data_IF_273639187128
#
_entry.id   IF_273639187128
#
_cell.length_a   1.000
_cell.length_b   1.000
_cell.length_c   1.000
_cell.angle_alpha   90.00
_cell.angle_beta   90.00
_cell.angle_gamma   90.00
#
_symmetry.space_group_name_H-M   'P 1'
#
loop_
_entity.id
_entity.type
_entity.pdbx_description
1 polymer ?
#
# COMPACT_ATOMS: atom_id res chain seq x y z
N UNK A 1 25.79 -4.79 5.06
CA UNK A 1 26.63 -6.49 4.63
C UNK A 1 25.94 -7.47 3.43
N UNK A 2 24.92 -7.13 3.12
CA UNK A 2 24.26 -8.23 1.87
C UNK A 2 24.02 -7.10 0.40
N UNK A 3 24.39 -6.08 0.44
CA UNK A 3 23.91 -5.07 -0.72
C UNK A 3 25.40 -4.02 -1.21
N UNK A 4 26.60 -4.55 -1.25
CA UNK A 4 27.36 -3.42 -1.89
C UNK A 4 27.45 -3.89 -3.29
N UNK A 5 26.43 -3.14 -4.16
CA UNK A 5 26.55 -3.05 -5.52
C UNK A 5 28.63 -3.50 -6.10
N UNK A 6 28.33 -3.96 -6.83
CA UNK A 6 30.07 -4.04 -7.52
C UNK A 6 30.63 -2.67 -7.51
N UNK A 7 31.47 -2.03 -6.93
CA UNK A 7 32.07 -1.39 -6.21
C UNK A 7 31.35 0.07 -5.89
N UNK A 8 30.42 -0.13 -5.69
CA UNK A 8 29.49 0.50 -4.90
C UNK A 8 29.25 0.22 -3.16
N UNK A 9 28.80 1.62 -2.75
CA UNK A 9 28.42 1.57 -1.44
C UNK A 9 27.40 0.43 -0.71
N UNK A 10 27.05 -0.17 0.21
CA UNK A 10 25.80 -0.76 0.24
C UNK A 10 24.70 0.09 0.30
N UNK A 11 23.62 0.17 -0.17
CA UNK A 11 22.24 1.16 -0.03
C UNK A 11 20.89 0.36 0.87
N UNK A 12 20.00 1.18 1.07
CA UNK A 12 18.65 0.93 1.17
C UNK A 12 17.96 1.81 0.46
N UNK A 13 16.95 1.11 -0.16
CA UNK A 13 15.98 2.25 -0.76
C UNK A 13 14.28 2.38 -0.33
N UNK A 14 14.15 2.80 0.48
CA UNK A 14 12.67 3.41 0.64
C UNK A 14 11.96 3.36 -0.35
N UNK A 15 10.32 3.07 -0.68
CA UNK A 15 9.47 3.18 -1.98
C UNK A 15 8.91 3.86 -2.26
N UNK A 16 8.00 4.12 -3.00
CA UNK A 16 6.84 4.76 -3.47
C UNK A 16 5.64 3.85 -3.02
N UNK A 17 5.76 2.83 -2.34
CA UNK A 17 4.60 2.01 -1.64
C UNK A 17 5.14 1.28 -0.22
N UNK A 18 5.97 2.42 0.57
CA UNK A 18 6.24 2.14 2.06
C UNK A 18 6.58 1.13 1.80
N UNK A 19 7.19 0.30 1.20
CA UNK A 19 8.33 -0.67 1.94
C UNK A 19 9.69 -0.24 1.31
N UNK A 20 10.69 -1.47 1.99
CA UNK A 20 11.93 -1.30 1.90
C UNK A 20 12.89 -2.08 0.99
N UNK A 21 13.72 -2.21 0.14
CA UNK A 21 14.41 -2.41 -0.80
C UNK A 21 15.61 -2.80 -1.04
N UNK A 22 15.90 -4.02 -0.79
CA UNK A 22 17.42 -4.23 -1.10
C UNK A 22 18.21 -4.71 -2.18
N UNK A 23 19.20 -4.36 -2.78
CA UNK A 23 19.85 -5.02 -4.09
C UNK A 23 21.26 -5.30 -4.34
N UNK A 24 21.40 -5.94 -5.01
CA UNK A 24 22.82 -6.83 -5.55
C UNK A 24 22.96 -7.51 -4.73
N UNK A 25 21.65 -8.79 -3.60
CA UNK A 25 22.28 -9.26 -2.87
C UNK A 25 22.77 -10.59 -3.93
N UNK A 26 23.89 -11.60 -3.60
CA UNK A 26 24.23 -12.44 -4.61
C UNK A 26 23.63 -14.09 -3.87
N UNK A 27 23.10 -14.71 -4.68
CA UNK A 27 22.45 -16.17 -4.55
C UNK A 27 23.11 -16.63 -3.56
N UNK A 28 24.42 -17.31 -3.05
CA UNK A 28 24.23 -17.63 -1.56
C UNK A 28 23.76 -17.17 -0.68
N UNK A 29 23.73 -15.61 -0.50
CA UNK A 29 23.52 -15.03 0.62
C UNK A 29 22.03 -14.87 0.55
N UNK A 30 20.77 -15.16 -0.35
CA UNK A 30 19.64 -14.91 -0.84
C UNK A 30 18.37 -15.53 0.70
N UNK A 31 19.06 -17.03 0.81
CA UNK A 31 18.37 -17.27 1.83
C UNK A 31 18.90 -16.82 3.43
N UNK A 32 19.74 -16.36 3.65
CA UNK A 32 20.31 -15.82 5.04
C UNK A 32 19.89 -14.20 5.25
N UNK A 33 19.82 -13.42 4.24
CA UNK A 33 19.52 -12.45 4.27
C UNK A 33 17.40 -12.54 4.14
N UNK A 34 16.54 -13.20 3.81
CA UNK A 34 15.13 -13.22 3.88
C UNK A 34 14.84 -13.97 5.65
N UNK A 35 15.95 -14.93 6.18
CA UNK A 35 15.50 -15.33 7.47
C UNK A 35 15.88 -14.06 8.45
N UNK A 36 17.19 -13.65 8.00
CA UNK A 36 17.75 -12.32 9.01
C UNK A 36 16.57 -11.22 9.26
N UNK A 37 16.17 -10.96 7.53
CA UNK A 37 14.94 -9.87 7.92
C UNK A 37 13.68 -10.25 8.46
N UNK A 38 13.20 -11.78 8.63
CA UNK A 38 12.47 -12.68 9.04
C UNK A 38 12.94 -12.41 10.52
N UNK A 39 13.81 -12.38 11.31
CA UNK A 39 14.06 -12.36 12.94
C UNK A 39 13.67 -10.77 13.31
N UNK A 40 13.69 -9.86 12.56
CA UNK A 40 13.09 -8.34 12.91
C UNK A 40 11.50 -8.29 12.92
N UNK A 41 10.62 -9.12 12.56
CA UNK A 41 9.75 -8.94 12.43
C UNK A 41 8.75 -8.87 10.93
N UNK A 42 9.57 -8.89 10.09
CA UNK A 42 9.55 -8.43 8.40
C UNK A 42 9.76 -9.59 7.84
N UNK A 43 8.33 -9.70 6.44
CA UNK A 43 8.38 -10.02 5.76
C UNK A 43 8.44 -10.25 4.72
N UNK A 44 9.72 -10.72 3.47
CA UNK A 44 9.30 -10.58 2.15
C UNK A 44 7.94 -10.93 1.01
N UNK A 45 7.27 -11.51 1.99
CA UNK A 45 5.69 -11.95 1.64
C UNK A 45 5.03 -10.98 1.02
N UNK A 46 4.21 -10.96 -0.14
CA UNK A 46 3.65 -10.44 -1.05
C UNK A 46 4.48 -8.70 -1.55
N UNK A 47 5.51 -8.98 -1.32
CA UNK A 47 6.37 -7.71 -1.79
C UNK A 47 6.37 -7.79 -3.99
N UNK A 48 5.94 -8.67 -4.58
CA UNK A 48 6.39 -9.05 -5.71
C UNK A 48 5.25 -10.27 -5.84
N UNK A 49 5.16 -10.73 -7.46
CA UNK A 49 4.10 -11.87 -7.92
C UNK A 49 2.69 -11.45 -8.40
N UNK A 50 1.71 -12.20 -8.86
CA UNK A 50 0.70 -11.91 -9.09
C UNK A 50 -0.44 -12.21 -7.95
N UNK A 51 -0.44 -11.21 -7.33
CA UNK A 51 -1.00 -11.41 -6.09
C UNK A 51 -1.41 -9.47 -5.38
N UNK A 52 -2.32 -9.30 -3.73
CA UNK A 52 -1.65 -7.98 -3.49
C UNK A 52 -0.34 -7.66 -3.29
N UNK A 53 -0.06 -6.03 -3.34
CA UNK A 53 1.12 -5.15 -2.86
C UNK A 53 0.58 -5.12 -1.49
N UNK A 54 2.04 -4.93 -0.48
CA UNK A 54 1.70 -3.38 0.38
C UNK A 54 0.64 -2.64 -0.07
N UNK A 55 -0.27 -2.82 1.44
CA UNK A 55 -1.06 -2.33 1.59
C UNK A 55 -1.04 -0.47 1.95
N UNK A 56 -1.54 0.55 1.15
CA UNK A 56 -0.56 1.80 1.78
C UNK A 56 -1.86 2.62 2.39
N UNK A 57 -1.37 3.74 3.64
CA UNK A 57 -1.96 3.81 4.34
C UNK A 57 -0.85 5.63 4.60
N UNK A 58 -1.53 6.78 4.93
CA UNK A 58 -0.64 7.59 5.58
C UNK A 58 0.26 7.52 6.66
N UNK A 59 1.36 7.74 6.97
CA UNK A 59 1.97 7.10 7.74
C UNK A 59 1.46 7.47 8.96
N UNK A 60 1.28 9.21 8.91
CA UNK A 60 0.86 10.03 10.28
C UNK A 60 -0.42 9.91 10.76
N UNK A 61 -1.17 8.68 10.17
CA UNK A 61 -2.84 8.27 10.32
C UNK A 61 -2.63 7.76 11.72
N UNK A 62 -1.73 6.66 12.13
CA UNK A 62 -1.47 5.84 13.29
C UNK A 62 -1.81 6.69 14.72
N UNK A 63 -1.26 8.42 14.19
CA UNK A 63 -1.62 9.30 15.68
C UNK A 63 -2.90 9.87 15.59
N UNK A 64 -3.70 9.95 14.61
CA UNK A 64 -4.51 10.58 14.07
C UNK A 64 -5.89 9.61 15.06
N UNK A 65 -6.61 10.95 16.06
CA UNK A 65 -7.81 10.70 16.53
C UNK A 65 -8.96 10.65 15.45
N UNK A 66 -9.05 11.52 14.61
CA UNK A 66 -9.82 11.28 13.46
C UNK A 66 -10.10 9.98 12.36
N UNK A 67 -9.39 9.35 12.35
CA UNK A 67 -8.84 8.26 11.40
C UNK A 67 -7.43 7.79 11.38
N UNK A 68 -7.86 6.34 11.49
CA UNK A 68 -6.35 5.70 11.27
C UNK A 68 -6.36 4.72 10.18
N UNK A 69 -6.24 5.04 9.59
CA UNK A 69 -5.85 4.89 8.01
C UNK A 69 -4.86 3.58 8.16
N UNK A 70 -3.78 3.64 8.86
CA UNK A 70 -2.53 2.65 8.88
C UNK A 70 -2.99 1.25 9.56
N UNK A 71 -4.16 1.48 10.63
CA UNK A 71 -5.00 0.11 11.26
C UNK A 71 -5.67 -0.58 10.18
N UNK A 72 -6.32 0.19 8.93
CA UNK A 72 -7.01 -0.44 7.75
C UNK A 72 -5.69 -0.72 7.06
N UNK A 73 -4.87 -0.34 6.60
CA UNK A 73 -3.88 -0.98 5.87
C UNK A 73 -3.10 -2.27 6.46
N UNK A 74 -3.07 -2.01 8.17
CA UNK A 74 -2.51 -3.27 8.49
C UNK A 74 -3.67 -4.51 8.47
N UNK A 75 -4.86 -4.51 9.03
CA UNK A 75 -6.10 -4.77 8.56
C UNK A 75 -6.11 -5.88 7.24
N UNK A 76 -6.12 -4.93 6.53
CA UNK A 76 -6.59 -5.82 5.01
C UNK A 76 -5.14 -6.09 4.24
N UNK A 77 -3.80 -5.81 5.02
CA UNK A 77 -2.63 -6.67 4.41
C UNK A 77 -2.43 -7.75 4.79
N UNK A 78 -2.94 -8.01 6.60
CA UNK A 78 -3.61 -9.34 6.98
C UNK A 78 -4.09 -10.36 5.82
N UNK A 79 -5.08 -10.16 6.10
CA UNK A 79 -6.17 -10.44 5.13
C UNK A 79 -6.02 -10.85 4.17
N UNK A 80 -5.29 -10.32 2.83
CA UNK A 80 -5.05 -10.60 1.56
C UNK A 80 -3.00 -10.84 1.50
N UNK A 81 -2.56 -11.61 2.84
CA UNK A 81 -1.25 -12.02 2.99
C UNK A 81 -1.91 -13.39 2.09
N UNK A 82 -0.45 -13.73 1.76
CA UNK A 82 -0.22 -14.83 0.93
C UNK A 82 -0.30 -16.01 2.19
N UNK A 83 -0.76 -17.40 2.18
CA UNK A 83 0.21 -18.55 3.31
C UNK A 83 1.45 -18.19 3.56
N UNK A 84 1.68 -18.52 4.66
CA UNK A 84 3.11 -18.43 4.76
C UNK A 84 4.12 -19.09 4.89
N UNK A 85 3.31 -20.67 5.16
CA UNK A 85 4.05 -21.86 5.11
C UNK A 85 4.99 -21.69 4.06
N UNK A 86 4.63 -21.78 2.50
CA UNK A 86 5.70 -21.89 1.43
C UNK A 86 6.51 -21.21 1.67
N UNK A 87 6.64 -19.86 2.15
CA UNK A 87 7.78 -18.83 2.38
C UNK A 87 8.74 -19.11 3.30
N UNK A 88 8.03 -19.75 4.38
CA UNK A 88 9.18 -20.50 5.59
C UNK A 88 10.13 -21.32 5.07
N UNK A 89 9.05 -22.35 4.59
CA UNK A 89 10.06 -23.19 3.84
C UNK A 89 11.30 -23.26 2.85
N UNK A 90 10.93 -22.55 2.12
CA UNK A 90 12.06 -22.25 0.94
C UNK A 90 13.41 -21.15 1.12
N UNK A 91 12.68 -20.12 2.82
CA UNK A 91 13.94 -19.22 3.06
C UNK A 91 14.32 -19.95 4.70
N UNK A 92 13.96 -21.43 5.08
CA UNK A 92 14.65 -21.37 6.04
C UNK A 92 14.40 -20.60 7.66
N UNK A 93 12.87 -19.83 7.54
CA UNK A 93 12.66 -19.03 8.42
C UNK A 93 12.33 -19.85 9.47
N UNK A 94 12.85 -19.26 11.23
CA UNK A 94 12.46 -20.15 12.01
C UNK A 94 10.59 -19.58 12.59
N UNK A 95 10.24 -20.83 12.71
CA UNK A 95 8.81 -20.96 13.11
C UNK A 95 8.39 -19.94 14.47
N UNK A 96 9.33 -19.65 15.34
CA UNK A 96 9.16 -18.79 16.23
C UNK A 96 9.32 -17.38 16.44
N UNK A 97 9.19 -16.91 14.91
CA UNK A 97 9.62 -15.51 14.52
C UNK A 97 8.22 -14.88 14.90
N UNK A 98 7.74 -13.76 15.70
CA UNK A 98 7.06 -13.02 16.29
C UNK A 98 7.33 -11.93 15.13
N UNK A 99 5.55 -11.34 14.52
CA UNK A 99 6.02 -10.14 14.14
C UNK A 99 6.08 -8.83 15.31
N UNK A 100 6.05 -7.74 13.87
CA UNK A 100 6.29 -6.56 15.46
C UNK A 100 5.09 -6.17 16.50
N UNK A 101 3.98 -6.33 16.19
CA UNK A 101 3.18 -6.20 17.34
C UNK A 101 2.68 -7.79 18.18
N UNK A 102 4.18 -8.56 18.04
CA UNK A 102 4.19 -9.48 19.03
C UNK A 102 3.86 -10.96 18.90
N UNK A 103 2.67 -10.82 17.44
CA UNK A 103 2.10 -12.20 17.11
C UNK A 103 2.64 -12.81 16.43
N UNK A 104 2.86 -14.58 16.57
CA UNK A 104 3.99 -15.70 15.93
C UNK A 104 3.39 -15.10 14.88
N UNK A 105 4.01 -15.60 13.48
CA UNK A 105 4.14 -14.88 12.39
C UNK A 105 3.28 -16.54 11.54
N UNK A 106 3.57 -17.46 12.74
CA UNK A 106 2.59 -18.74 12.32
C UNK A 106 1.05 -19.14 13.18
N UNK A 107 0.44 -18.16 13.20
CA UNK A 107 -0.55 -17.78 13.99
C UNK A 107 -1.80 -17.75 12.70
N UNK A 108 -2.69 -18.76 12.84
CA UNK A 108 -3.68 -19.22 12.07
C UNK A 108 -4.55 -17.76 11.84
N UNK A 109 -4.83 -17.57 10.11
CA UNK A 109 -5.68 -16.52 9.91
C UNK A 109 -7.32 -16.68 10.52
N UNK A 110 -7.71 -16.36 11.40
CA UNK A 110 -9.02 -16.27 11.43
C UNK A 110 -9.99 -16.38 10.24
N UNK A 111 -9.62 -15.31 9.38
CA UNK A 111 -10.11 -14.41 8.09
C UNK A 111 -8.85 -14.68 7.47
N UNK A 112 -9.11 -15.17 5.93
CA UNK A 112 -8.04 -15.09 4.54
C UNK A 112 -8.64 -14.52 3.44
N UNK A 113 -8.12 -14.09 2.39
CA UNK A 113 -8.56 -14.02 1.40
C UNK A 113 -8.09 -15.56 0.46
N UNK A 114 -9.15 -15.67 -0.24
CA UNK A 114 -9.17 -16.94 -0.46
C UNK A 114 -8.10 -16.93 -2.67
N UNK A 115 -7.12 -17.14 -2.46
CA UNK A 115 -6.25 -17.05 -3.86
C UNK A 115 -6.52 -18.26 -4.23
N UNK A 116 -6.87 -18.15 -5.89
CA UNK A 116 -7.13 -19.22 -6.62
C UNK A 116 -5.14 -19.84 -6.99
N UNK A 117 -6.19 -21.33 -7.67
CA UNK A 117 -4.29 -21.81 -7.81
C UNK A 117 -3.38 -21.01 -8.58
N UNK A 118 -3.75 -20.12 -9.55
CA UNK A 118 -2.87 -19.32 -10.37
C UNK A 118 -2.83 -17.85 -9.95
N UNK A 119 -3.35 -17.48 -8.67
CA UNK A 119 -2.98 -16.55 -7.48
C UNK A 119 -4.01 -15.36 -8.51
N UNK A 120 -4.04 -14.40 -7.98
CA UNK A 120 -4.55 -13.42 -9.61
C UNK A 120 -3.65 -13.16 -10.91
N UNK A 121 -4.41 -12.07 -11.75
CA UNK A 121 -4.14 -12.24 -12.88
C UNK A 121 -2.99 -11.87 -12.88
N UNK A 122 -2.87 -10.71 -12.45
CA UNK A 122 -1.57 -9.81 -12.22
C UNK A 122 -1.61 -8.83 -10.59
N UNK A 123 -0.19 -8.31 -10.46
CA UNK A 123 -0.46 -7.69 -9.08
C UNK A 123 -1.96 -6.64 -8.99
N UNK A 124 -1.95 -6.51 -7.39
CA UNK A 124 -3.10 -6.03 -6.80
C UNK A 124 -2.96 -5.27 -6.27
N UNK A 125 -3.14 -3.31 -6.42
CA UNK A 125 -2.52 -2.41 -5.08
C UNK A 125 -4.26 -2.07 -4.19
N UNK A 126 -3.44 -1.99 -3.11
CA UNK A 126 -4.46 -1.65 -2.34
C UNK A 126 -4.04 -0.19 -1.73
N UNK A 127 -4.46 0.87 -1.62
CA UNK A 127 -4.36 2.60 -0.85
C UNK A 127 -5.64 3.10 -0.49
N UNK A 128 -5.45 3.16 1.44
CA UNK A 128 -6.65 3.81 1.98
C UNK A 128 -5.82 5.33 2.11
N UNK A 129 -6.41 6.40 2.01
CA UNK A 129 -6.12 7.63 1.57
C UNK A 129 -7.07 8.02 3.26
N UNK A 130 -6.42 9.63 3.82
CA UNK A 130 -6.61 9.72 5.32
C UNK A 130 -7.39 11.08 5.90
N UNK A 131 -7.33 11.02 6.76
CA UNK A 131 -8.13 12.49 7.56
C UNK A 131 -7.25 13.00 8.43
N UNK A 132 -6.63 14.14 8.31
CA UNK A 132 -6.25 14.57 10.07
C UNK A 132 -6.01 15.56 10.26
N UNK A 133 -6.33 15.76 11.61
CA UNK A 133 -6.58 17.33 12.10
C UNK A 133 -4.99 18.50 12.03
N UNK A 134 -5.32 18.93 11.26
CA UNK A 134 -4.26 20.08 11.52
C UNK A 134 -4.45 20.66 13.11
N UNK A 135 -3.70 20.63 13.69
CA UNK A 135 -3.38 21.03 15.18
C UNK A 135 -3.25 22.29 15.63
N UNK A 136 -2.20 23.38 14.37
CA UNK A 136 -2.28 25.03 14.37
C UNK A 136 -3.97 25.27 14.09
N UNK A 137 -4.68 24.40 13.25
CA UNK A 137 -5.88 25.27 12.80
C UNK A 137 -7.09 24.62 13.69
N UNK A 138 -7.00 23.66 13.55
CA UNK A 138 -8.04 22.66 14.37
C UNK A 138 -9.20 21.87 13.74
N UNK A 139 -8.96 22.90 12.63
CA UNK A 139 -9.21 21.85 10.60
C UNK A 139 -8.95 20.35 10.45
N UNK A 140 -10.03 19.43 9.65
CA UNK A 140 -9.84 18.30 9.36
C UNK A 140 -9.49 18.42 8.26
N UNK A 141 -8.33 17.70 7.43
CA UNK A 141 -8.30 17.96 5.91
C UNK A 141 -7.65 16.33 5.56
N UNK A 142 -8.32 15.75 4.46
CA UNK A 142 -8.16 15.01 3.65
C UNK A 142 -6.81 14.86 3.51
N UNK A 143 -6.49 13.90 3.30
CA UNK A 143 -4.94 13.70 2.55
C UNK A 143 -4.60 12.29 1.98
N UNK A 144 -4.12 13.02 0.85
CA UNK A 144 -3.83 11.35 -0.27
C UNK A 144 -2.84 11.34 -0.76
N UNK A 145 -1.35 11.79 0.25
CA UNK A 145 0.00 11.55 0.23
C UNK A 145 0.04 10.18 -0.17
N UNK A 146 -0.71 8.94 -0.23
CA UNK A 146 -0.46 7.49 -0.86
C UNK A 146 -1.21 7.63 -2.24
N UNK A 147 -1.80 8.71 -2.98
CA UNK A 147 -2.01 8.77 -4.56
C UNK A 147 -2.87 7.64 -4.21
N UNK A 148 -3.76 7.85 -3.63
CA UNK A 148 -5.00 6.18 -3.39
C UNK A 148 -5.49 5.93 -4.79
N UNK A 149 -5.70 6.75 -5.79
CA UNK A 149 -6.39 7.04 -6.85
C UNK A 149 -5.25 6.17 -8.51
N UNK A 150 -4.03 6.20 -7.78
CA UNK A 150 -3.36 5.27 -8.70
C UNK A 150 -3.07 3.64 -8.66
N UNK A 151 -3.67 3.28 -7.40
CA UNK A 151 -3.95 1.91 -7.33
C UNK A 151 -4.95 1.28 -7.82
N UNK A 152 -5.14 -0.04 -7.92
CA UNK A 152 -6.12 -1.16 -8.25
C UNK A 152 -7.12 -0.66 -7.31
N UNK A 153 -7.53 -0.73 -6.52
CA UNK A 153 -8.47 -0.05 -5.42
C UNK A 153 -8.10 0.81 -4.41
N UNK A 154 -8.19 1.69 -4.75
CA UNK A 154 -8.13 3.28 -2.91
C UNK A 154 -8.96 2.97 -2.45
N UNK A 155 -9.37 3.56 -0.91
CA UNK A 155 -10.73 3.81 0.06
C UNK A 155 -10.22 5.04 0.44
N UNK A 156 -11.23 6.28 0.57
CA UNK A 156 -11.61 7.53 1.20
C UNK A 156 -12.54 7.15 2.31
N UNK A 157 -11.77 7.78 3.78
CA UNK A 157 -12.86 7.73 4.83
C UNK A 157 -14.00 8.98 4.41
N UNK A 158 -15.28 8.79 4.68
CA UNK A 158 -16.55 10.05 4.73
C UNK A 158 -16.39 9.90 5.73
N UNK A 159 -16.39 11.51 6.47
CA UNK A 159 -16.42 12.03 7.99
C UNK A 159 -17.89 13.17 7.79
N UNK A 160 -18.33 12.63 9.20
CA UNK A 160 -19.21 13.76 9.83
C UNK A 160 -18.87 14.09 10.96
N UNK A 161 -19.19 14.89 11.31
CA UNK A 161 -18.44 15.48 12.86
C UNK A 161 -16.70 14.80 13.26
N UNK A 162 -16.67 14.92 12.57
CA UNK A 162 -14.99 14.67 12.53
C UNK A 162 -14.85 12.81 13.14
N UNK A 163 -15.28 12.45 12.74
CA UNK A 163 -16.16 10.71 12.35
C UNK A 163 -16.11 9.90 11.25
N UNK A 164 -15.68 9.06 11.15
CA UNK A 164 -15.83 8.36 10.06
C UNK A 164 -16.88 7.59 9.74
N UNK A 165 -17.82 7.97 9.20
CA UNK A 165 -19.15 7.14 8.71
C UNK A 165 -19.26 6.73 7.81
N UNK A 166 -18.74 6.50 6.97
CA UNK A 166 -18.33 5.63 5.48
C UNK A 166 -17.28 5.59 5.05
N UNK A 167 -17.10 4.77 3.78
CA UNK A 167 -16.00 5.10 2.91
C UNK A 167 -16.08 4.58 1.53
N UNK A 168 -15.52 5.83 0.54
CA UNK A 168 -15.94 5.45 -0.70
C UNK A 168 -14.73 4.77 -1.50
N UNK A 169 -14.91 3.86 -2.06
CA UNK A 169 -14.10 3.06 -2.69
C UNK A 169 -13.90 3.40 -4.39
N UNK A 170 -12.63 3.58 -4.49
CA UNK A 170 -12.45 4.03 -6.06
C UNK A 170 -12.12 2.33 -6.79
N UNK A 171 -11.85 2.50 -8.20
CA UNK A 171 -11.12 1.20 -8.90
C UNK A 171 -10.68 1.41 -10.10
N UNK A 172 -9.81 0.59 -10.58
CA UNK A 172 -8.93 0.71 -11.95
C UNK A 172 -8.25 1.55 -11.97
N UNK A 173 -7.17 1.79 -11.10
CA UNK A 173 -6.14 3.16 -10.75
C UNK A 173 -4.76 2.30 -11.25
N UNK A 174 -3.88 2.83 -12.63
CA UNK A 174 -2.65 2.08 -12.99
C UNK A 174 -2.40 2.97 -13.71
N UNK A 175 -0.60 3.16 -13.25
CA UNK A 175 0.59 4.12 -14.24
C UNK A 175 1.01 3.03 -15.19
N UNK A 176 1.07 2.24 -15.20
CA UNK A 176 1.79 0.74 -16.11
C UNK A 176 1.05 0.87 -17.70
N UNK A 177 2.11 1.55 -18.35
CA UNK A 177 1.81 1.49 -20.32
C UNK A 177 2.82 1.31 -20.96
N UNK A 178 2.43 1.45 -22.03
CA UNK A 178 4.24 0.72 -22.88
C UNK A 178 3.72 1.28 -24.22
N UNK A 179 5.03 2.25 -24.99
CA UNK A 179 4.73 2.84 -25.99
C UNK A 179 4.65 1.97 -26.99
N UNK A 180 3.60 2.22 -28.42
CA UNK A 180 3.28 1.46 -29.00
C UNK A 180 2.40 -0.03 -29.06
N UNK A 181 1.92 -0.02 -27.58
CA UNK A 181 0.49 -0.49 -27.44
C UNK A 181 -0.42 -0.03 -26.88
N UNK A 182 -1.67 -0.78 -27.23
CA UNK A 182 -2.83 0.01 -26.85
C UNK A 182 -2.94 0.01 -25.27
N UNK A 183 -2.00 0.58 -24.53
CA UNK A 183 -2.04 0.73 -22.83
C UNK A 183 -2.27 1.73 -22.59
N UNK A 184 -2.92 2.27 -21.25
CA UNK A 184 -2.60 3.72 -21.28
C UNK A 184 -2.82 3.64 -19.43
N UNK A 185 -2.21 4.72 -18.52
CA UNK A 185 -2.28 4.82 -17.70
C UNK A 185 -3.77 5.68 -17.30
N UNK A 186 -4.04 5.14 -16.32
CA UNK A 186 -5.26 5.16 -16.01
C UNK A 186 -5.90 5.78 -14.02
N UNK A 187 -6.70 7.14 -14.11
CA UNK A 187 -6.95 6.80 -12.61
C UNK A 187 -8.31 5.87 -12.02
N UNK A 188 -7.95 5.67 -10.91
CA UNK A 188 -9.59 4.45 -10.62
C UNK A 188 -10.81 5.64 -10.64
N UNK A 189 -12.07 5.23 -11.04
CA UNK A 189 -13.11 5.28 -10.72
C UNK A 189 -14.08 5.44 -9.35
N UNK A 190 -14.75 6.25 -8.94
CA UNK A 190 -15.81 5.63 -7.96
C UNK A 190 -16.33 4.14 -7.93
N UNK A 191 -16.57 3.53 -7.23
CA UNK A 191 -17.34 2.23 -7.24
C UNK A 191 -18.74 2.22 -6.39
N UNK A 192 -18.35 2.59 -5.17
CA UNK A 192 -18.97 2.25 -4.05
C UNK A 192 -18.82 3.31 -2.49
N UNK A 193 -19.69 3.44 -1.97
CA UNK A 193 -19.85 3.94 -0.54
C UNK A 193 -20.27 2.36 0.46
N UNK A 194 -19.42 2.45 1.07
CA UNK A 194 -19.54 1.11 2.25
C UNK A 194 -19.86 1.67 3.67
N UNK A 195 -20.39 1.08 4.59
CA UNK A 195 -20.63 1.68 5.73
C UNK A 195 -19.41 0.97 6.30
N UNK A 196 -19.14 0.90 7.67
CA UNK A 196 -17.81 0.12 8.20
C UNK A 196 -18.58 -1.44 8.22
N UNK A 197 -19.23 -1.53 8.66
CA UNK A 197 -19.76 -3.01 8.55
C UNK A 197 -19.42 -3.97 7.01
N UNK A 198 -19.72 -2.52 6.25
CA UNK A 198 -20.08 -3.34 4.60
C UNK A 198 -18.28 -3.34 4.15
N UNK A 199 -17.66 -2.55 4.57
CA UNK A 199 -16.49 -2.14 4.05
C UNK A 199 -15.47 -3.80 3.56
N UNK A 200 -15.76 -4.34 4.49
CA UNK A 200 -15.01 -5.92 4.78
C UNK A 200 -15.33 -6.92 3.67
N UNK A 201 -16.44 -6.81 3.67
CA UNK A 201 -17.64 -7.65 2.19
C UNK A 201 -17.10 -7.16 1.31
N UNK A 202 -17.13 -5.54 0.81
CA UNK A 202 -16.71 -4.80 -0.35
C UNK A 202 -15.35 -4.94 -1.09
N UNK A 203 -14.42 -4.99 -0.14
CA UNK A 203 -12.75 -4.92 -0.15
C UNK A 203 -12.81 -6.60 -0.71
N UNK A 204 -13.01 -7.53 -0.31
CA UNK A 204 -12.99 -8.98 -0.42
C UNK A 204 -13.77 -9.24 -2.00
N UNK A 205 -15.24 -8.99 -2.47
CA UNK A 205 -15.77 -8.87 -3.74
C UNK A 205 -14.84 -7.97 -4.31
N UNK A 206 -14.51 -6.68 -4.17
CA UNK A 206 -13.57 -6.29 -5.29
C UNK A 206 -12.17 -6.88 -6.08
N UNK A 207 -11.42 -7.96 -5.22
CA UNK A 207 -10.39 -8.49 -5.39
C UNK A 207 -10.94 -9.86 -5.94
N UNK A 208 -12.06 -10.62 -5.44
CA UNK A 208 -12.84 -11.56 -6.40
C UNK A 208 -13.13 -11.34 -7.44
N UNK A 209 -13.96 -10.55 -8.16
CA UNK A 209 -14.00 -9.73 -9.15
C UNK A 209 -12.95 -9.92 -10.18
N UNK A 210 -11.77 -9.06 -9.56
CA UNK A 210 -10.56 -8.86 -10.42
C UNK A 210 -10.26 -10.48 -10.74
N UNK A 211 -9.58 -11.62 -9.52
CA UNK A 211 -9.20 -12.47 -9.71
C UNK A 211 -9.85 -13.46 -10.36
N UNK A 212 -11.18 -13.41 -10.66
CA UNK A 212 -12.49 -14.30 -11.62
C UNK A 212 -12.18 -13.65 -12.85
N UNK A 213 -12.13 -11.94 -13.44
CA UNK A 213 -12.42 -11.79 -14.58
C UNK A 213 -11.27 -10.43 -15.38
N UNK A 214 -10.11 -10.83 -14.58
CA UNK A 214 -8.71 -9.83 -15.11
C UNK A 214 -8.32 -11.27 -16.09
N UNK A 215 -7.50 -10.19 -17.64
CA UNK A 215 -7.40 -10.71 -18.26
C UNK A 215 -6.20 -12.14 -18.00
N UNK A 216 -5.95 -13.38 -18.37
CA UNK A 216 -5.02 -14.35 -18.00
C UNK A 216 -4.30 -14.72 -19.80
N UNK A 217 -4.83 -14.27 -20.37
CA UNK A 217 -3.96 -14.59 -21.84
C UNK A 217 -2.99 -13.44 -22.22
N UNK A 218 -3.28 -11.67 -21.94
CA UNK A 218 -2.60 -10.85 -22.50
C UNK A 218 -1.84 -10.12 -21.15
N UNK A 219 -1.20 -10.55 -20.86
CA UNK A 219 -0.07 -9.86 -19.14
C UNK A 219 -0.29 -8.05 -19.59
N UNK A 220 -0.37 -7.62 -20.62
CA UNK A 220 -0.19 -5.91 -20.64
C UNK A 220 -1.69 -5.57 -20.49
N UNK A 221 -2.73 -6.60 -20.33
CA UNK A 221 -4.42 -6.08 -20.09
C UNK A 221 -4.80 -6.36 -19.18
N UNK A 222 -3.78 -7.89 -18.38
CA UNK A 222 -4.21 -8.51 -16.95
C UNK A 222 -4.63 -7.28 -15.86
N UNK A 223 -4.54 -6.01 -15.78
CA UNK A 223 -4.60 -5.64 -14.43
C UNK A 223 -6.21 -4.93 -14.47
N UNK A 224 -6.51 -4.69 -13.19
CA UNK A 224 -7.91 -4.95 -13.42
C UNK A 224 -8.37 -2.79 -14.21
N UNK A 225 -7.43 -2.14 -14.32
CA UNK A 225 -8.09 -1.53 -14.91
C UNK A 225 -8.53 -1.26 -16.29
N UNK A 226 -8.70 -2.64 -16.70
CA UNK A 226 -8.80 -2.69 -18.35
C UNK A 226 -9.92 -3.54 -17.91
N UNK A 227 -10.23 -3.72 -17.05
CA UNK A 227 -11.64 -4.97 -16.65
C UNK A 227 -12.60 -3.29 -16.34
N UNK A 228 -12.33 -2.62 -15.48
CA UNK A 228 -13.06 -1.71 -15.47
C UNK A 228 -13.31 -0.63 -16.43
N UNK A 229 -12.34 -0.34 -18.08
CA UNK A 229 -12.11 0.19 -18.98
C UNK A 229 -13.64 -0.48 -19.72
N UNK A 230 -12.93 -1.64 -19.92
CA UNK A 230 -13.92 -2.86 -21.07
C UNK A 230 -15.59 -2.89 -20.60
N UNK A 231 -15.91 -2.97 -19.31
CA UNK A 231 -17.07 -3.23 -18.63
C UNK A 231 -17.66 -2.18 -18.01
N UNK A 232 -16.54 -1.65 -17.42
CA UNK A 232 -17.56 -0.16 -16.53
C UNK A 232 -18.32 -0.51 -15.44
N UNK A 233 -18.31 0.41 -14.57
CA UNK A 233 -18.41 0.71 -13.23
C UNK A 233 -19.89 -0.06 -12.67
N UNK A 234 -20.57 -0.19 -13.48
CA UNK A 234 -21.88 -0.48 -13.00
C UNK A 234 -22.32 -1.99 -13.28
N UNK A 235 -21.13 -2.40 -14.39
CA UNK A 235 -21.27 -4.13 -14.44
C UNK A 235 -20.36 -4.23 -13.18
N UNK A 236 -19.10 -3.59 -12.63
CA UNK A 236 -18.65 -4.37 -11.82
C UNK A 236 -19.66 -3.71 -10.04
N UNK A 237 -20.43 -2.56 -10.14
CA UNK A 237 -20.63 -2.82 -9.21
C UNK A 237 -22.44 -4.01 -9.15
N UNK A 238 -22.65 -4.53 -10.26
CA UNK A 238 -23.16 -5.56 -10.01
C UNK A 238 -22.65 -7.19 -9.68
N UNK A 239 -21.00 -7.42 -9.69
CA UNK A 239 -20.38 -8.39 -9.01
C UNK A 239 -20.23 -8.32 -8.24
N UNK A 240 -20.28 -7.20 -7.35
CA UNK A 240 -19.63 -6.97 -5.85
C UNK A 240 -21.07 -7.02 -5.39
N UNK A 241 -22.81 -6.79 -5.87
CA UNK A 241 -23.43 -7.05 -5.27
C UNK A 241 -23.87 -8.91 -5.17
N UNK A 242 -23.80 -9.33 -5.97
CA UNK A 242 -23.74 -10.64 -6.24
C UNK A 242 -23.03 -11.73 -5.46
N UNK A 243 -22.09 -10.75 -4.79
CA UNK A 243 -20.97 -11.70 -3.58
C UNK A 243 -21.13 -10.93 -2.46
N UNK A 244 -22.78 -10.37 -2.13
CA UNK A 244 -23.94 -10.03 -1.18
C UNK A 244 -23.35 -9.07 -0.36
N UNK A 245 -22.20 -8.23 -1.24
CA UNK A 245 -21.79 -6.81 -0.36
C UNK A 245 -22.67 -5.42 -0.81
N UNK A 246 -23.40 -5.04 0.13
CA UNK A 246 -24.24 -3.77 0.34
C UNK A 246 -23.15 -2.40 0.09
N UNK A 247 -23.86 -1.82 -0.74
CA UNK A 247 -23.25 -0.35 -0.75
C UNK A 247 -24.15 0.53 -1.48
N UNK A 248 -23.87 2.09 -1.34
CA UNK A 248 -24.64 3.28 -1.35
C UNK A 248 -23.83 3.49 -3.24
N UNK A 249 -24.12 4.55 -3.76
CA UNK A 249 -23.95 4.70 -4.88
C UNK A 249 -22.90 5.67 -4.76
N UNK A 250 -22.00 5.85 -5.66
CA UNK A 250 -20.58 6.89 -5.47
C UNK A 250 -20.36 7.76 -5.07
N UNK A 251 -20.20 9.21 -4.75
CA UNK A 251 -20.12 10.39 -4.93
C UNK A 251 -19.17 10.69 -6.27
N UNK A 252 -18.85 11.08 -7.46
CA UNK A 252 -18.09 11.50 -8.11
C UNK A 252 -16.99 12.74 -7.91
N UNK A 253 -17.94 13.60 -7.27
CA UNK A 253 -17.07 14.61 -6.96
C UNK A 253 -16.36 15.15 -5.37
N UNK A 254 -16.64 13.09 -5.26
CA UNK A 254 -16.27 13.64 -3.54
C UNK A 254 -14.69 14.44 -3.66
N UNK A 255 -14.65 15.04 -3.01
CA UNK A 255 -13.07 15.50 -2.64
C UNK A 255 -12.42 14.67 -1.47
N UNK A 256 -10.91 14.29 -2.26
CA UNK A 256 -10.34 13.24 -1.32
C UNK A 256 -8.65 13.96 -0.53
N UNK A 257 -9.05 14.71 -0.53
CA UNK A 257 -7.72 16.09 -0.29
C UNK A 257 -6.33 16.22 -0.93
N UNK A 258 -5.63 16.35 -0.58
CA UNK A 258 -4.09 16.96 -1.56
C UNK A 258 -3.26 15.44 -1.17
N UNK A 259 -2.51 15.95 -1.75
CA UNK A 259 -1.35 15.06 -1.70
C UNK A 259 -0.60 15.74 -0.75
N UNK A 260 -0.71 15.61 0.43
CA UNK A 260 0.56 15.92 1.78
C UNK A 260 1.87 15.45 1.50
N UNK A 261 2.84 15.61 1.68
CA UNK A 261 4.23 15.73 1.60
C UNK A 261 4.95 15.10 3.53
N UNK A 262 4.31 15.64 4.39
CA UNK A 262 4.60 15.47 5.75
C UNK A 262 6.27 15.85 6.21
N UNK A 263 6.94 16.63 5.13
CA UNK A 263 7.80 16.91 5.23
C UNK A 263 8.37 18.28 7.09
N UNK A 264 9.41 17.89 7.31
CA UNK A 264 9.59 19.03 8.87
C UNK A 264 8.92 18.28 10.09
N UNK A 265 8.67 18.76 11.30
CA UNK A 265 8.38 18.72 12.30
C UNK A 265 6.63 18.50 12.39
N UNK A 266 6.02 17.59 13.42
CA UNK A 266 4.52 17.58 13.78
C UNK A 266 4.51 17.06 14.62
N UNK A 267 3.49 17.23 15.23
CA UNK A 267 2.92 17.02 16.24
C UNK A 267 2.01 16.17 16.62
N UNK A 268 2.23 14.72 17.21
CA UNK A 268 0.90 13.51 17.31
C UNK A 268 -0.19 13.96 18.06
N UNK A 269 -0.92 13.92 17.95
CA UNK A 269 -2.22 14.48 17.99
C UNK A 269 -2.98 13.41 19.39
N UNK A 270 -2.49 12.36 19.64
CA UNK A 270 -2.50 11.04 20.10
C UNK A 270 -1.80 10.82 21.78
N UNK A 271 -0.67 11.79 21.23
CA UNK A 271 0.79 11.19 22.16
C UNK A 271 1.19 12.63 22.87
N UNK A 272 0.98 13.86 22.12
CA UNK A 272 2.18 14.45 21.83
C UNK A 272 3.40 14.84 21.93
N UNK A 273 4.10 13.43 21.59
CA UNK A 273 5.24 13.74 20.70
C UNK A 273 5.64 14.45 19.48
N UNK A 274 6.72 14.23 18.96
CA UNK A 274 6.91 14.92 17.60
C UNK A 274 7.28 13.82 16.48
N UNK A 275 6.91 13.83 15.41
CA UNK A 275 7.23 13.12 14.22
C UNK A 275 8.28 13.87 13.15
N UNK A 276 9.26 13.67 13.00
CA UNK A 276 9.88 14.42 11.94
C UNK A 276 9.93 13.62 10.37
N UNK A 277 9.61 14.55 9.24
CA UNK A 277 9.19 13.89 7.91
C UNK A 277 10.44 14.32 7.16
N UNK A 278 11.73 13.50 7.16
CA UNK A 278 12.67 13.41 6.59
C UNK A 278 12.74 13.51 4.93
N UNK A 279 13.29 14.20 4.24
CA UNK A 279 13.46 14.62 2.70
C UNK A 279 14.26 13.36 2.37
N UNK A 280 14.09 12.73 1.90
CA UNK A 280 15.30 11.53 1.50
C UNK A 280 15.58 11.23 -0.30
N UNK A 281 16.14 11.68 -0.78
CA UNK A 281 16.35 11.84 -2.37
C UNK A 281 16.72 10.64 -3.40
N UNK A 282 15.88 10.57 -3.70
CA UNK A 282 15.53 8.99 -4.57
C UNK A 282 14.90 7.80 -3.51
N UNK A 283 14.86 8.19 -2.37
CA UNK A 283 14.41 7.43 -1.17
C UNK A 283 15.71 6.18 -0.81
N UNK A 284 17.03 6.63 -1.34
CA UNK A 284 18.15 6.06 -0.98
C UNK A 284 19.04 6.42 0.43
N UNK A 285 19.10 5.70 0.69
CA UNK A 285 19.86 5.92 2.03
C UNK A 285 21.60 5.23 2.27
N UNK A 286 22.44 5.73 2.07
CA UNK A 286 23.87 5.45 2.17
C UNK A 286 24.83 5.85 3.36
N UNK A 287 25.40 5.25 3.86
CA UNK A 287 26.72 5.96 4.42
C UNK A 287 27.45 6.83 3.69
N UNK A 288 27.50 8.00 3.76
CA UNK A 288 28.73 8.81 2.88
C UNK A 288 29.57 8.93 4.19
N UNK A 289 30.88 8.57 4.07
CA UNK A 289 31.69 8.95 4.61
C UNK A 289 32.07 10.49 4.93
N UNK A 290 32.16 11.17 5.93
CA UNK A 290 31.94 12.50 6.50
C UNK A 290 32.78 13.51 5.56
N UNK A 291 33.41 13.40 4.57
CA UNK A 291 33.91 14.27 3.76
C UNK A 291 33.14 14.38 2.50
N UNK A 292 32.10 14.72 2.43
CA UNK A 292 31.08 14.55 1.16
C UNK A 292 30.87 16.28 0.77
N UNK A 293 32.33 16.79 0.54
CA UNK A 293 31.81 17.95 -0.42
C UNK A 293 30.15 17.68 -0.88
N UNK A 294 29.39 19.05 -1.03
CA UNK A 294 28.22 19.00 -1.53
C UNK A 294 28.87 19.00 -2.88
N UNK A 295 28.54 18.34 -3.94
CA UNK A 295 28.42 17.75 -5.32
C UNK A 295 27.61 18.74 -5.78
N UNK A 296 27.37 20.02 -5.94
CA UNK A 296 26.49 20.85 -7.07
C UNK A 296 25.76 20.43 -7.16
N UNK A 297 25.06 19.48 -7.10
CA UNK A 297 23.22 19.41 -7.43
C UNK A 297 22.21 19.13 -6.89
N UNK A 298 21.90 19.98 -6.11
CA UNK A 298 20.51 19.88 -5.48
C UNK A 298 20.53 19.93 -4.25
N UNK A 299 20.72 20.35 -2.74
CA UNK A 299 20.16 21.05 -1.72
C UNK A 299 20.21 22.50 -1.55
N UNK A 300 19.46 23.08 -1.47
CA UNK A 300 19.12 24.84 -0.71
C UNK A 300 19.78 24.35 0.95
N UNK A 301 20.75 25.35 0.82
CA UNK A 301 21.06 25.73 2.22
C UNK A 301 20.24 26.83 2.78
N UNK A 302 19.42 26.29 3.63
CA UNK A 302 18.89 27.21 4.61
C UNK A 302 19.49 27.24 5.85
N UNK A 303 20.40 28.32 5.44
CA UNK A 303 21.63 28.79 7.37
C UNK A 303 20.02 30.53 7.05
N UNK A 304 19.77 30.18 8.19
CA UNK A 304 19.38 31.06 8.91
C UNK A 304 18.88 31.05 10.33
#
# INVERSE_FOLDING_TARGET
>A
KYTPAPGGVPSIRLTTRQNVQFHWIKKDDLIKVVSEVAHTGFLGINGCGDNTRNVMACPLSRYSKVYNAVADAHRYGKFFELPIAPHMQIFAIDPNVTRFDGSPITEPRKEAFEYGQSLLNRKFKIAFSNALRNLETGEIELDNCVEMRTNDMGVAPILENGKVVAYQAYIGGGQGERNGKASSSMLSQPVAIFTPENLHKGLDAIVKVHQEWGDRQNRHWARLKYVVWKEGIGWYQDRIRERGATFEQPNPEYDIGRRMMHHGWSTQETNGKLSYGMFVECGRLVDRDGSGRDDGSGATSTKG
#
